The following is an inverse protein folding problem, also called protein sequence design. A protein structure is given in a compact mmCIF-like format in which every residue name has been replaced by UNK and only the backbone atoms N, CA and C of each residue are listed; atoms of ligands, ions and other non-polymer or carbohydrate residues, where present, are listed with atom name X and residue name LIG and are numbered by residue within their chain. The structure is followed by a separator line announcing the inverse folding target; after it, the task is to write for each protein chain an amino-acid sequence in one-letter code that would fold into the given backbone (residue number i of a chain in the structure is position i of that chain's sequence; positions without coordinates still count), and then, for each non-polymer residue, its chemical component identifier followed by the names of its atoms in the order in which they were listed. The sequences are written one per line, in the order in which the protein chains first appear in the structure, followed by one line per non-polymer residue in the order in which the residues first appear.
data_IF_691588039764
#
_entry.id   IF_691588039764
#
_cell.length_a   1.000
_cell.length_b   1.000
_cell.length_c   1.000
_cell.angle_alpha   90.00
_cell.angle_beta   90.00
_cell.angle_gamma   90.00
#
_symmetry.space_group_name_H-M   'P 1'
#
loop_
_entity.id
_entity.type
_entity.pdbx_description
1 polymer ?
#
# COMPACT_ATOMS: atom_id res chain seq x y z
N UNK A 1 47.69 -18.43 -40.83
CA UNK A 1 46.31 -18.95 -40.22
C UNK A 1 45.84 -17.77 -39.26
N UNK A 2 44.94 -16.61 -39.58
CA UNK A 2 44.46 -16.00 -38.35
C UNK A 2 43.06 -16.69 -37.64
N UNK A 3 43.23 -17.00 -36.52
CA UNK A 3 41.74 -17.14 -36.06
C UNK A 3 41.19 -15.69 -35.23
N UNK A 4 40.06 -15.36 -36.18
CA UNK A 4 39.34 -14.34 -35.96
C UNK A 4 38.31 -14.91 -34.36
N UNK A 5 39.02 -14.54 -33.06
CA UNK A 5 37.90 -15.03 -31.88
C UNK A 5 36.41 -13.87 -32.12
N UNK A 6 35.65 -14.07 -32.21
CA UNK A 6 34.59 -13.52 -32.08
C UNK A 6 34.26 -12.80 -30.95
N UNK A 7 34.52 -12.11 -29.98
CA UNK A 7 34.15 -11.92 -28.76
C UNK A 7 32.00 -11.46 -29.56
N UNK A 8 31.26 -11.99 -29.13
CA UNK A 8 29.99 -11.99 -28.70
C UNK A 8 29.92 -11.76 -27.23
N UNK A 9 29.97 -9.98 -27.18
CA UNK A 9 29.67 -9.46 -25.86
C UNK A 9 28.05 -9.38 -25.65
N UNK A 10 27.72 -10.65 -24.73
CA UNK A 10 26.31 -10.59 -24.30
C UNK A 10 26.09 -9.09 -23.43
N UNK A 11 25.37 -8.79 -23.99
CA UNK A 11 24.90 -7.30 -23.37
C UNK A 11 23.48 -8.03 -22.54
N UNK A 12 23.74 -7.74 -21.54
CA UNK A 12 23.08 -8.04 -20.67
C UNK A 12 22.34 -7.38 -19.94
N UNK A 13 21.05 -7.05 -20.49
CA UNK A 13 20.22 -6.00 -20.20
C UNK A 13 19.76 -6.38 -19.09
N UNK A 14 20.04 -5.92 -17.80
CA UNK A 14 19.26 -5.68 -16.43
C UNK A 14 18.30 -4.54 -16.63
N UNK A 15 17.12 -5.88 -16.92
CA UNK A 15 15.31 -5.12 -16.43
C UNK A 15 15.30 -4.77 -15.10
N UNK A 16 15.53 -3.40 -14.68
CA UNK A 16 15.13 -3.12 -13.15
C UNK A 16 14.35 -3.08 -13.59
N UNK A 17 13.83 -4.50 -12.51
CA UNK A 17 12.10 -5.22 -11.82
C UNK A 17 11.96 -4.10 -11.19
N UNK A 18 10.86 -3.28 -11.24
CA UNK A 18 9.99 -2.56 -10.27
C UNK A 18 9.94 -2.79 -9.13
N UNK A 19 11.00 -2.96 -7.79
CA UNK A 19 10.55 -3.54 -6.56
C UNK A 19 8.74 -4.05 -6.15
N UNK A 20 8.15 -4.60 -5.55
CA UNK A 20 7.47 -4.61 -5.00
C UNK A 20 7.60 -3.89 -3.79
N UNK A 21 6.49 -2.96 -4.05
CA UNK A 21 6.33 -2.33 -2.86
C UNK A 21 6.07 -3.09 -1.83
N UNK A 22 6.47 -2.56 -0.64
CA UNK A 22 6.23 -3.71 0.87
C UNK A 22 5.40 -2.61 1.75
N UNK A 23 3.99 -3.01 1.99
CA UNK A 23 3.20 -2.24 2.21
C UNK A 23 2.80 -2.26 4.08
N UNK A 24 3.15 -3.03 4.37
CA UNK A 24 3.16 -3.36 6.24
C UNK A 24 3.37 -1.88 6.61
N UNK A 25 2.49 -1.75 7.42
CA UNK A 25 2.59 -0.36 8.29
C UNK A 25 1.20 0.36 8.09
N UNK A 26 1.52 1.44 9.27
CA UNK A 26 0.24 2.36 9.18
C UNK A 26 0.25 3.66 8.02
N UNK A 27 -0.70 3.73 7.57
CA UNK A 27 -0.91 4.46 6.67
C UNK A 27 -2.48 5.72 6.96
N UNK A 28 -1.81 7.06 7.16
CA UNK A 28 -2.36 8.43 7.82
C UNK A 28 -2.44 9.24 6.50
N UNK A 29 -3.80 9.81 6.77
CA UNK A 29 -4.00 10.92 5.52
C UNK A 29 -2.99 12.62 5.55
N UNK A 30 -2.64 12.43 7.21
CA UNK A 30 -1.59 13.33 7.33
C UNK A 30 -0.24 12.68 7.73
N UNK A 31 0.66 12.81 7.76
CA UNK A 31 2.04 12.69 8.35
C UNK A 31 2.10 13.17 9.80
N UNK A 32 1.67 14.66 9.84
CA UNK A 32 2.08 15.38 11.48
C UNK A 32 1.05 14.62 12.05
N UNK A 33 -0.11 13.75 11.95
CA UNK A 33 -1.37 13.58 13.13
C UNK A 33 -0.88 12.13 13.50
N UNK A 34 0.23 11.30 12.42
CA UNK A 34 0.48 10.02 12.86
C UNK A 34 0.19 9.66 14.34
N UNK A 35 0.59 10.59 15.28
CA UNK A 35 0.62 10.02 16.55
C UNK A 35 -0.65 10.09 17.25
N UNK A 36 -1.63 10.96 16.71
CA UNK A 36 -3.00 11.19 16.86
C UNK A 36 -4.10 9.99 16.71
N UNK A 37 -3.76 9.42 15.44
CA UNK A 37 -4.55 8.49 14.77
C UNK A 37 -4.36 6.90 15.15
N UNK A 38 -2.87 6.67 15.27
CA UNK A 38 -1.97 5.54 15.28
C UNK A 38 -1.67 5.48 16.62
N UNK A 39 -1.53 4.27 17.95
CA UNK A 39 -0.72 3.73 18.45
C UNK A 39 -0.05 2.71 18.69
N UNK A 40 1.04 2.55 19.27
CA UNK A 40 1.38 1.16 19.71
C UNK A 40 1.24 0.87 21.03
N UNK A 41 0.35 -0.45 21.02
CA UNK A 41 0.04 -1.71 22.19
C UNK A 41 0.55 -2.81 22.09
N UNK A 42 1.39 -3.41 22.69
CA UNK A 42 2.26 -4.26 23.22
C UNK A 42 3.08 -4.56 21.95
N UNK A 43 3.88 -4.05 21.18
CA UNK A 43 4.52 -4.12 20.07
C UNK A 43 3.99 -4.14 18.62
N UNK A 44 2.33 -3.46 18.66
CA UNK A 44 1.02 -3.71 18.11
C UNK A 44 0.90 -2.38 17.52
N UNK A 45 0.81 -1.72 16.68
CA UNK A 45 0.27 -0.64 16.13
C UNK A 45 -1.12 -0.76 15.84
N UNK A 46 -2.24 0.10 16.37
CA UNK A 46 -3.42 -0.02 16.85
C UNK A 46 -4.07 1.52 16.43
N UNK A 47 -5.02 1.72 16.58
CA UNK A 47 -6.10 3.19 16.45
C UNK A 47 -5.72 3.48 17.63
N UNK A 48 -5.67 4.99 17.94
CA UNK A 48 -5.47 5.81 18.94
C UNK A 48 -6.93 6.29 19.47
N UNK A 49 -7.26 5.86 20.83
CA UNK A 49 -8.81 6.77 21.15
C UNK A 49 -8.97 7.65 20.68
N UNK A 50 -10.27 8.13 20.24
CA UNK A 50 -10.81 9.36 19.58
C UNK A 50 -10.19 9.57 18.08
N UNK A 51 -8.74 8.57 17.31
CA UNK A 51 -8.31 9.08 16.62
C UNK A 51 -9.32 9.83 15.22
N UNK A 52 -10.43 9.24 15.44
CA UNK A 52 -11.57 10.02 14.14
C UNK A 52 -11.63 11.48 14.23
N UNK A 53 -11.27 11.94 15.24
CA UNK A 53 -11.12 13.79 15.17
C UNK A 53 -10.34 14.13 14.20
N UNK A 54 -8.71 13.24 14.40
CA UNK A 54 -8.03 13.83 13.55
C UNK A 54 -7.39 13.66 12.44
N UNK A 55 -8.50 12.31 11.87
CA UNK A 55 -7.88 11.73 10.19
C UNK A 55 -8.43 10.88 10.42
N UNK A 56 -7.97 9.92 8.81
CA UNK A 56 -8.52 8.86 8.23
C UNK A 56 -7.05 8.30 8.02
N UNK A 57 -6.90 6.69 8.13
CA UNK A 57 -5.85 5.60 7.78
C UNK A 57 -6.24 4.55 7.95
N UNK A 58 -5.40 3.66 7.72
CA UNK A 58 -5.60 2.48 7.62
C UNK A 58 -4.21 1.67 8.21
N UNK A 59 -4.45 0.23 8.19
CA UNK A 59 -3.04 -0.53 9.05
C UNK A 59 -2.97 -1.63 8.31
N UNK A 60 -1.99 -1.82 7.38
CA UNK A 60 -1.56 -3.24 7.12
C UNK A 60 -1.11 -3.98 7.31
N UNK A 61 -1.30 -5.28 7.31
CA UNK A 61 -0.27 -6.25 8.39
C UNK A 61 -0.22 -7.34 7.30
N UNK A 62 0.86 -7.84 6.63
CA UNK A 62 0.92 -8.88 5.42
C UNK A 62 -0.31 -8.49 4.47
N UNK A 63 -1.33 -9.34 4.82
CA UNK A 63 -2.38 -9.75 3.61
C UNK A 63 -3.31 -9.04 4.19
N UNK A 64 -3.52 -8.36 5.17
CA UNK A 64 -4.73 -7.87 5.97
C UNK A 64 -4.65 -6.41 6.48
N UNK A 65 -5.18 -5.99 5.93
CA UNK A 65 -5.82 -4.63 5.85
C UNK A 65 -7.29 -4.18 7.13
N UNK A 66 -6.27 -3.24 8.69
CA UNK A 66 -7.33 -3.03 9.29
C UNK A 66 -7.74 -1.62 9.20
N UNK A 67 -9.25 -1.16 8.96
CA UNK A 67 -10.11 -0.06 9.12
C UNK A 67 -10.44 0.19 10.40
N UNK A 68 -11.23 0.72 10.62
CA UNK A 68 -12.00 1.15 12.31
C UNK A 68 -13.39 0.58 11.90
N UNK A 69 -13.70 0.29 11.06
CA UNK A 69 -15.38 -0.35 10.81
C UNK A 69 -14.67 -1.86 10.54
N UNK A 70 -14.04 -1.90 9.73
CA UNK A 70 -13.62 -3.57 9.57
C UNK A 70 -12.02 -3.85 9.14
N UNK A 71 -12.20 -5.08 8.64
CA UNK A 71 -11.26 -5.36 8.20
C UNK A 71 -11.21 -6.04 6.77
N UNK A 72 -10.08 -5.74 5.94
CA UNK A 72 -10.12 -6.79 4.77
C UNK A 72 -8.77 -7.72 4.49
N UNK A 73 -9.18 -8.64 3.54
CA UNK A 73 -8.23 -10.13 3.18
C UNK A 73 -8.03 -9.26 2.35
N UNK A 74 -6.88 -9.49 1.50
CA UNK A 74 -6.11 -9.41 0.15
C UNK A 74 -5.99 -10.04 -0.46
N UNK A 75 -6.85 -10.76 -1.61
CA UNK A 75 -7.33 -11.83 -1.95
C UNK A 75 -5.94 -12.21 -3.74
N UNK A 76 -5.57 -10.53 -4.14
CA UNK A 76 -4.75 -10.80 -5.06
C UNK A 76 -3.79 -9.19 -4.79
N UNK A 77 -3.45 -9.37 -5.71
CA UNK A 77 -1.93 -7.79 -6.04
C UNK A 77 -1.69 -8.21 -7.23
N UNK A 78 -1.66 -6.99 -7.72
CA UNK A 78 -1.55 -6.72 -9.40
C UNK A 78 -0.87 -5.38 -8.97
N UNK A 79 1.03 -5.72 -9.71
CA UNK A 79 1.64 -3.70 -9.85
C UNK A 79 1.80 -3.48 -11.31
N UNK A 80 2.09 -2.84 -11.91
CA UNK A 80 2.51 -2.33 -12.87
C UNK A 80 2.99 -0.83 -13.01
N UNK A 81 4.39 -1.38 -12.92
CA UNK A 81 4.83 0.18 -12.74
C UNK A 81 4.26 1.42 -11.36
N UNK A 82 4.07 2.06 -11.28
CA UNK A 82 3.44 2.59 -9.94
C UNK A 82 2.03 3.05 -9.88
N UNK A 83 1.50 1.73 -10.54
CA UNK A 83 -0.36 1.38 -10.49
C UNK A 83 -0.11 0.08 -9.43
N UNK A 84 -1.05 -0.44 -8.52
CA UNK A 84 -1.09 -1.00 -7.76
C UNK A 84 -2.28 -1.23 -7.38
N UNK A 85 -2.97 -2.85 -7.85
CA UNK A 85 -4.28 -3.05 -7.64
C UNK A 85 -4.45 -4.03 -6.49
N UNK A 86 -5.28 -4.10 -5.50
CA UNK A 86 -5.41 -4.96 -4.52
C UNK A 86 -7.12 -5.16 -4.95
N UNK A 87 -7.46 -6.30 -4.36
CA UNK A 87 -8.43 -7.14 -4.73
C UNK A 87 -8.53 -7.73 -3.22
N UNK A 88 -9.46 -7.47 -2.31
CA UNK A 88 -9.62 -7.98 -1.19
C UNK A 88 -11.44 -8.19 -0.69
N UNK A 89 -11.42 -8.75 0.41
CA UNK A 89 -12.47 -9.43 0.65
C UNK A 89 -12.69 -8.74 2.34
N UNK A 90 -13.51 -8.11 1.98
CA UNK A 90 -13.63 -6.73 3.59
C UNK A 90 -15.04 -7.51 4.59
N UNK A 91 -15.02 -7.17 5.35
CA UNK A 91 -16.34 -7.69 6.56
C UNK A 91 -16.12 -6.38 8.03
N UNK A 92 -17.15 -6.23 8.31
CA UNK A 92 -17.43 -5.13 8.97
C UNK A 92 -18.38 -6.57 10.11
N UNK A 93 -19.11 -5.34 11.10
CA UNK A 93 -20.03 -6.11 11.96
C UNK A 93 -21.43 -6.38 10.94
N UNK A 94 -21.68 -5.39 10.22
CA UNK A 94 -23.08 -5.58 9.46
C UNK A 94 -23.16 -6.01 7.78
N UNK A 95 -21.99 -6.32 7.61
CA UNK A 95 -21.88 -6.77 5.97
C UNK A 95 -19.99 -7.66 5.47
N UNK A 96 -20.60 -8.72 4.37
CA UNK A 96 -19.34 -8.50 4.41
C UNK A 96 -19.71 -8.58 2.26
N UNK A 97 -18.20 -8.04 1.88
CA UNK A 97 -18.25 -7.31 -0.03
C UNK A 97 -16.64 -7.32 0.00
N UNK A 98 -16.72 -7.53 -1.18
CA UNK A 98 -15.46 -7.67 -2.25
C UNK A 98 -15.30 -6.10 -2.63
N UNK A 99 -13.96 -5.96 -2.58
CA UNK A 99 -13.46 -4.28 -2.69
C UNK A 99 -12.33 -4.28 -3.51
N UNK A 100 -12.06 -3.72 -4.15
CA UNK A 100 -11.01 -3.67 -5.26
C UNK A 100 -10.49 -1.76 -4.88
N UNK A 101 -8.97 -2.20 -4.24
CA UNK A 101 -8.56 -0.71 -4.44
C UNK A 101 -7.44 -0.40 -5.51
N UNK A 102 -7.49 0.62 -6.18
CA UNK A 102 -6.54 1.41 -6.49
C UNK A 102 -5.68 2.18 -6.12
N UNK A 103 -4.21 1.76 -6.51
CA UNK A 103 -3.43 2.32 -5.71
C UNK A 103 -1.94 3.48 -6.88
N UNK A 104 -1.59 4.44 -6.72
CA UNK A 104 -0.72 5.01 -7.32
C UNK A 104 0.46 4.88 -6.37
N UNK A 105 1.62 4.26 -6.52
CA UNK A 105 2.85 4.22 -5.59
C UNK A 105 3.82 5.62 -6.02
N UNK A 106 3.76 6.56 -5.22
CA UNK A 106 4.62 8.05 -4.93
C UNK A 106 5.56 7.37 -4.88
N UNK A 107 6.26 6.91 -3.95
CA UNK A 107 7.39 6.48 -2.95
C UNK A 107 7.07 5.36 -1.96
N UNK A 108 8.44 4.66 -1.02
CA UNK A 108 7.78 4.08 -0.57
C UNK A 108 7.39 4.23 0.50
N UNK A 109 6.96 5.70 0.70
CA UNK A 109 6.64 6.00 2.56
C UNK A 109 5.25 6.87 1.95
N UNK A 110 4.59 6.87 0.23
CA UNK A 110 3.72 7.77 0.12
C UNK A 110 2.73 7.04 -1.10
N UNK A 111 1.24 6.66 -1.00
CA UNK A 111 0.78 6.34 -1.78
C UNK A 111 -0.58 7.33 -2.06
N UNK A 112 -1.15 6.90 -3.14
CA UNK A 112 -2.69 7.31 -3.56
C UNK A 112 -3.74 6.73 -3.82
N UNK A 113 -4.57 7.25 -3.17
CA UNK A 113 -6.18 6.07 -3.74
C UNK A 113 -6.91 6.82 -4.23
N UNK A 114 -7.14 5.99 -5.54
CA UNK A 114 -8.10 6.82 -6.60
C UNK A 114 -9.83 6.13 -6.30
N UNK A 115 -10.70 6.59 -6.52
CA UNK A 115 -11.77 6.00 -6.34
C UNK A 115 -12.49 6.72 -7.63
N UNK A 116 -12.72 5.00 -8.38
CA UNK A 116 -13.16 4.93 -9.70
C UNK A 116 -14.65 5.80 -10.02
N UNK A 117 -15.27 5.02 -8.64
CA UNK A 117 -16.70 5.79 -8.95
C UNK A 117 -17.41 7.07 -8.66
N UNK A 118 -16.40 8.15 -8.41
CA UNK A 118 -15.99 9.56 -8.48
C UNK A 118 -14.91 10.41 -8.72
N UNK A 119 -15.38 10.39 -10.41
CA UNK A 119 -14.17 10.71 -11.05
C UNK A 119 -13.54 11.88 -10.41
N UNK A 120 -12.32 11.92 -10.61
CA UNK A 120 -11.16 12.78 -9.97
C UNK A 120 -10.81 13.36 -8.54
N UNK A 121 -11.18 12.09 -7.96
CA UNK A 121 -10.98 11.85 -6.41
C UNK A 121 -9.99 10.92 -6.17
N UNK A 122 -9.21 11.58 -5.28
CA UNK A 122 -7.97 10.41 -5.01
C UNK A 122 -7.78 11.23 -3.47
N UNK A 123 -7.03 10.38 -2.65
CA UNK A 123 -6.51 10.27 -0.92
C UNK A 123 -5.10 10.16 -0.85
N UNK A 124 -3.86 10.84 -0.62
CA UNK A 124 -2.95 10.23 -0.50
C UNK A 124 -2.94 9.79 1.22
N UNK A 125 -1.85 9.30 1.01
CA UNK A 125 -1.94 8.46 2.58
C UNK A 125 -0.11 8.22 2.72
N UNK A 126 0.64 8.88 3.68
CA UNK A 126 1.71 8.85 4.25
C UNK A 126 2.04 7.36 5.44
N UNK A 127 3.47 6.75 4.64
CA UNK A 127 3.48 5.69 6.18
C UNK A 127 4.20 6.63 7.28
N UNK A 128 3.23 6.17 8.33
CA UNK A 128 3.53 6.56 9.45
C UNK A 128 5.13 6.22 10.49
N UNK A 129 5.98 6.88 11.42
CA UNK A 129 7.15 6.03 11.38
C UNK A 129 7.14 5.87 13.22
N UNK A 130 6.97 4.90 13.77
CA UNK A 130 7.02 4.78 15.19
C UNK A 130 8.43 4.24 15.72
#
# INVERSE_FOLDING_TARGET
LVGAAIVLGSSVFSVAEARAIELTGAWATHADLCNQIFTRQDNRVVYAEFSELFGSGFIIDGDRIRGRAGTCIIKSRKQEGDSLELSAACASSIMTQDVRFSLKIIDDNNISRSFPEIAGMSQNYTRCKF
#
